data_IF_625874501693
#
_entry.id   IF_625874501693
#
_cell.length_a   1.000
_cell.length_b   1.000
_cell.length_c   1.000
_cell.angle_alpha   90.00
_cell.angle_beta   90.00
_cell.angle_gamma   90.00
#
_symmetry.space_group_name_H-M   'P 1'
#
loop_
_entity.id
_entity.type
_entity.pdbx_description
1 polymer ?
#
# COMPACT_ATOMS: atom_id res chain seq x y z
N UNK A 1 -6.57 -0.36 31.16
CA UNK A 1 -5.82 0.43 30.29
C UNK A 1 -5.22 -1.38 29.51
N UNK A 2 -5.66 -1.43 28.62
CA UNK A 2 -5.50 -2.81 27.34
C UNK A 2 -4.89 -1.89 26.05
N UNK A 3 -3.31 -2.79 26.34
CA UNK A 3 -2.68 -2.79 25.30
C UNK A 3 -2.58 -3.59 24.39
N UNK A 4 -3.81 -3.38 23.70
CA UNK A 4 -3.68 -4.23 22.42
C UNK A 4 -2.36 -4.19 21.39
N UNK A 5 -1.25 -5.17 21.96
CA UNK A 5 -0.26 -5.39 21.13
C UNK A 5 -0.65 -6.20 19.78
N UNK A 6 -1.11 -5.83 18.92
CA UNK A 6 -1.21 -6.32 17.43
C UNK A 6 0.05 -6.21 16.66
N UNK A 7 1.46 -7.36 17.04
CA UNK A 7 2.17 -7.85 16.23
C UNK A 7 1.33 -8.16 15.29
N UNK A 8 1.36 -7.62 14.06
CA UNK A 8 0.88 -7.99 12.60
C UNK A 8 2.20 -9.09 12.36
N UNK A 9 2.48 -9.83 12.71
CA UNK A 9 3.73 -11.18 11.42
C UNK A 9 2.51 -11.41 10.83
N UNK A 10 2.48 -10.57 9.41
CA UNK A 10 1.68 -11.28 7.91
C UNK A 10 2.81 -11.62 7.43
N UNK A 11 2.77 -12.69 7.62
CA UNK A 11 3.58 -14.19 7.16
C UNK A 11 3.62 -14.19 5.34
N UNK A 12 4.55 -13.40 5.06
CA UNK A 12 5.18 -13.71 3.96
C UNK A 12 4.24 -14.72 2.89
N UNK A 13 2.94 -14.35 1.89
CA UNK A 13 2.58 -14.70 1.09
C UNK A 13 3.47 -13.14 0.15
N UNK A 14 4.58 -13.57 -0.69
CA UNK A 14 4.83 -12.85 -1.36
C UNK A 14 4.38 -13.27 -2.64
N UNK A 15 3.23 -13.24 -2.76
CA UNK A 15 2.17 -12.60 -4.27
C UNK A 15 3.25 -11.96 -4.98
N UNK A 16 3.27 -12.75 -5.95
CA UNK A 16 4.58 -11.84 -7.38
C UNK A 16 3.36 -10.58 -7.99
N UNK A 17 3.26 -9.91 -7.43
CA UNK A 17 1.88 -9.05 -7.45
C UNK A 17 2.45 -8.42 -8.32
N UNK A 18 2.15 -8.10 -9.83
CA UNK A 18 2.24 -6.89 -10.71
C UNK A 18 2.85 -5.73 -10.51
N UNK A 19 3.96 -5.30 -10.56
CA UNK A 19 4.37 -4.29 -10.43
C UNK A 19 3.25 -2.21 -10.71
N UNK A 20 3.15 -2.57 -9.27
CA UNK A 20 2.16 -0.73 -9.42
C UNK A 20 2.69 0.13 -10.45
N UNK A 21 1.88 0.25 -11.46
CA UNK A 21 2.34 1.23 -13.03
C UNK A 21 2.09 2.72 -12.36
N UNK A 22 2.52 3.49 -12.92
CA UNK A 22 2.29 4.61 -12.53
C UNK A 22 1.36 5.11 -12.81
N UNK A 23 0.92 4.64 -13.95
CA UNK A 23 -0.47 5.04 -14.55
C UNK A 23 -1.92 4.63 -13.25
N UNK A 24 -1.67 3.80 -12.81
CA UNK A 24 -2.41 3.23 -11.98
C UNK A 24 -2.77 4.19 -10.54
N UNK A 25 -1.20 5.25 -10.09
CA UNK A 25 -1.45 6.01 -9.55
C UNK A 25 -1.94 7.20 -9.86
N UNK A 26 -1.19 7.87 -10.94
CA UNK A 26 -2.41 8.71 -11.55
C UNK A 26 -4.26 8.12 -11.77
N UNK A 27 -4.31 7.51 -11.61
CA UNK A 27 -6.38 8.13 -11.56
C UNK A 27 -6.40 8.27 -9.95
N UNK A 28 -5.42 8.03 -9.22
CA UNK A 28 -5.48 8.52 -7.26
C UNK A 28 -6.04 10.17 -7.49
N UNK A 29 -6.81 10.61 -7.16
CA UNK A 29 -6.96 11.57 -6.61
C UNK A 29 -7.17 12.04 -5.19
N UNK A 30 -5.42 13.42 -5.13
CA UNK A 30 -5.89 13.64 -3.72
C UNK A 30 -6.73 14.05 -3.00
N UNK A 31 -7.43 14.31 -1.81
CA UNK A 31 -8.31 14.79 -1.48
C UNK A 31 -9.53 14.08 -1.41
N UNK A 32 -9.71 13.38 -2.71
CA UNK A 32 -10.95 12.09 -2.66
C UNK A 32 -10.87 10.88 -3.11
N UNK A 33 -9.78 10.13 -2.98
CA UNK A 33 -9.76 9.16 -3.31
C UNK A 33 -9.54 8.69 -1.92
N UNK A 34 -10.66 7.73 -1.26
CA UNK A 34 -10.75 6.55 -0.10
C UNK A 34 -10.15 5.63 -0.38
N UNK A 35 -10.05 4.34 1.22
CA UNK A 35 -9.41 3.46 1.29
C UNK A 35 -9.72 2.51 0.41
N UNK A 36 -11.07 2.90 0.55
CA UNK A 36 -11.81 1.38 -0.32
C UNK A 36 -11.52 1.91 -1.58
N UNK A 37 -11.42 3.16 -2.58
CA UNK A 37 -11.15 3.54 -3.48
C UNK A 37 -9.87 2.90 -4.10
N UNK A 38 -8.90 2.89 -3.11
CA UNK A 38 -7.16 2.13 -3.50
C UNK A 38 -7.61 0.99 -3.75
N UNK A 39 -8.55 0.29 -2.65
CA UNK A 39 -8.16 -1.13 -3.05
C UNK A 39 -9.37 -1.64 -3.78
N UNK A 40 -10.14 -0.87 -4.44
CA UNK A 40 -11.00 -1.86 -5.63
C UNK A 40 -10.11 -1.27 -7.07
N UNK A 41 -9.15 -0.83 -7.16
CA UNK A 41 -8.26 -0.58 -8.21
C UNK A 41 -7.38 -1.36 -7.91
N UNK A 42 -6.59 -1.18 -6.69
CA UNK A 42 -5.05 -2.38 -6.98
C UNK A 42 -5.48 -3.18 -6.30
N UNK A 43 -6.62 -3.77 -5.63
CA UNK A 43 -6.81 -4.98 -5.10
C UNK A 43 -6.43 -5.21 -3.26
N UNK A 44 -6.17 -5.90 -2.86
CA UNK A 44 -6.26 -5.89 -0.95
C UNK A 44 -4.94 -5.14 -0.89
N UNK A 45 -4.78 -4.21 0.11
CA UNK A 45 -3.25 -3.86 0.78
C UNK A 45 -2.22 -5.38 1.48
N UNK A 46 -1.11 -5.10 1.20
CA UNK A 46 -0.76 -6.07 1.47
C UNK A 46 -0.01 -6.31 3.03
N UNK A 47 -0.29 -4.70 3.97
CA UNK A 47 -0.01 -4.33 4.83
C UNK A 47 -1.06 -3.15 5.21
N UNK A 48 -1.80 -3.00 6.35
CA UNK A 48 -2.73 -2.45 6.82
C UNK A 48 -2.30 -2.05 8.09
N UNK A 49 -1.04 -0.98 8.45
CA UNK A 49 -1.16 -0.36 9.58
C UNK A 49 -2.14 0.94 10.29
N UNK A 50 -2.40 0.46 11.54
CA UNK A 50 -3.23 0.97 12.82
C UNK A 50 -4.04 2.48 11.87
N UNK A 51 -2.64 3.33 11.50
CA UNK A 51 -2.97 5.09 11.32
C UNK A 51 -3.59 4.59 9.96
N UNK A 52 -4.24 3.03 9.40
CA UNK A 52 -5.12 3.47 8.45
C UNK A 52 -4.91 3.56 7.02
N UNK A 53 -2.96 3.58 7.15
CA UNK A 53 -2.61 3.71 5.68
C UNK A 53 -2.84 2.01 5.17
N UNK A 54 -2.21 2.60 3.96
CA UNK A 54 -2.29 0.99 2.68
C UNK A 54 -1.55 0.86 2.39
N UNK A 55 -0.20 -0.26 2.36
CA UNK A 55 0.74 -0.51 2.24
C UNK A 55 0.82 -1.59 1.30
N UNK A 56 1.51 -1.71 -0.29
CA UNK A 56 1.74 -2.30 -1.20
C UNK A 56 2.98 -2.59 -1.74
N UNK A 57 3.55 -3.85 -1.75
CA UNK A 57 4.74 -4.49 -2.06
C UNK A 57 4.54 -5.45 -3.13
N UNK A 58 5.56 -4.68 -4.26
CA UNK A 58 5.78 -5.35 -5.32
C UNK A 58 7.04 -5.92 -5.63
N UNK A 59 7.43 -6.58 -6.11
CA UNK A 59 8.93 -7.58 -5.85
C UNK A 59 9.09 -7.53 -7.71
N UNK A 60 9.95 -7.42 -8.28
CA UNK A 60 10.55 -7.74 -9.85
C UNK A 60 11.65 -8.57 -9.34
N UNK A 61 11.36 -9.92 -9.51
CA UNK A 61 12.22 -10.68 -9.88
C UNK A 61 13.41 -10.88 -10.78
N UNK A 62 13.06 -9.64 -12.05
CA UNK A 62 13.78 -9.30 -13.08
C UNK A 62 15.13 -8.78 -12.80
N UNK A 63 14.51 -7.76 -11.86
CA UNK A 63 15.33 -6.47 -11.70
C UNK A 63 15.97 -6.65 -9.90
N UNK A 64 15.64 -7.64 -9.55
CA UNK A 64 15.74 -7.94 -7.96
C UNK A 64 15.33 -6.73 -7.15
N UNK A 65 14.28 -5.97 -7.69
CA UNK A 65 14.24 -4.78 -7.16
C UNK A 65 12.90 -4.82 -6.34
N UNK A 66 12.58 -4.10 -5.10
CA UNK A 66 11.79 -4.50 -4.27
C UNK A 66 10.75 -3.27 -4.16
N UNK A 67 9.46 -2.94 -5.01
CA UNK A 67 9.11 -1.60 -4.27
C UNK A 67 7.68 -1.61 -3.92
N UNK A 68 7.70 -0.40 -2.90
CA UNK A 68 6.90 -0.66 -1.84
C UNK A 68 6.08 1.04 -2.23
N UNK A 69 4.73 0.77 -1.97
CA UNK A 69 4.04 1.91 -2.10
C UNK A 69 2.97 2.09 -1.20
N UNK A 70 3.09 3.58 -0.33
CA UNK A 70 1.92 3.48 0.86
C UNK A 70 1.34 5.10 0.94
N UNK A 71 -0.10 4.22 0.64
CA UNK A 71 -1.01 5.60 0.30
C UNK A 71 -1.51 5.87 2.24
N UNK A 72 -1.45 7.30 2.43
CA UNK A 72 -1.65 7.72 3.61
C UNK A 72 -2.91 8.60 3.52
N UNK A 73 -3.63 8.21 4.00
CA UNK A 73 -5.29 8.66 4.13
C UNK A 73 -5.31 9.55 5.70
N UNK A 74 -5.70 10.68 5.26
CA UNK A 74 -6.05 11.48 6.42
C UNK A 74 -7.89 12.43 5.91
N UNK A 75 -8.58 12.45 7.67
CA UNK A 75 -9.61 12.60 7.21
C UNK A 75 -10.41 11.51 6.54
N UNK A 76 -10.32 10.02 6.06
CA UNK A 76 -10.69 9.13 5.34
C UNK A 76 -10.57 9.24 3.83
N UNK A 77 -9.49 10.22 3.37
CA UNK A 77 -9.03 10.46 2.05
C UNK A 77 -7.92 10.55 1.40
N UNK A 78 -7.28 10.63 0.27
CA UNK A 78 -6.03 10.19 0.16
C UNK A 78 -5.18 11.60 0.21
N UNK A 79 -4.49 11.61 1.39
CA UNK A 79 -3.31 12.34 1.38
C UNK A 79 -2.23 12.61 0.85
N UNK A 80 -1.40 11.74 0.78
CA UNK A 80 -0.33 11.48 0.74
C UNK A 80 -0.01 9.63 -0.44
N UNK A 81 0.78 9.99 -1.17
CA UNK A 81 1.69 8.52 -1.41
C UNK A 81 3.05 8.33 -1.65
N UNK A 82 3.50 7.79 -0.80
CA UNK A 82 4.82 7.31 -0.72
C UNK A 82 5.34 6.35 -1.58
N UNK A 83 6.48 6.18 -2.50
CA UNK A 83 7.01 5.64 -3.12
C UNK A 83 8.18 4.88 -2.70
N UNK A 84 9.02 3.91 -2.52
CA UNK A 84 10.28 3.32 -2.30
C UNK A 84 10.44 2.21 -3.15
N UNK A 85 11.95 2.66 -3.46
CA UNK A 85 12.08 1.48 -4.29
C UNK A 85 13.74 0.96 -4.00
N UNK A 86 13.85 -0.24 -3.88
CA UNK A 86 15.20 -0.84 -2.97
C UNK A 86 15.80 -2.17 -4.31
N UNK A 87 16.58 -1.81 -4.67
CA UNK A 87 18.18 -2.68 -5.46
C UNK A 87 18.05 -3.54 -4.54
#
# INVERSE_FOLDING_TARGET
>A
MAVLAACGGQAERRATRAPIRGRALEQMSFGQSTPADVERVFGAADERPPDGSLVYRTEDRRRRETESVTFRFEGGVLSRICRTRSQ
#
